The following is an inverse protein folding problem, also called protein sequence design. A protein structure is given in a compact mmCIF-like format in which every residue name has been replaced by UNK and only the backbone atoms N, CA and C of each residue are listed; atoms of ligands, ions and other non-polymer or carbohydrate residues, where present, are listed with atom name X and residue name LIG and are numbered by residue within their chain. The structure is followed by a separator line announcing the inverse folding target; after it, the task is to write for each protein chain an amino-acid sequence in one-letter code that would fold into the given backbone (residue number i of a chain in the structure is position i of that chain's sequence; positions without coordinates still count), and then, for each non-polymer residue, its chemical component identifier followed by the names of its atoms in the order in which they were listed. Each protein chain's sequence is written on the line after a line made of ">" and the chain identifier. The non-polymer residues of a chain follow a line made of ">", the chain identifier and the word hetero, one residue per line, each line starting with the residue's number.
data_IF_830106614035
#
_entry.id   IF_830106614035
#
_cell.length_a   1.000
_cell.length_b   1.000
_cell.length_c   1.000
_cell.angle_alpha   90.00
_cell.angle_beta   90.00
_cell.angle_gamma   90.00
#
_symmetry.space_group_name_H-M   'P 1'
#
loop_
_entity.id
_entity.type
_entity.pdbx_description
1 polymer ?
#
# COMPACT_ATOMS: atom_id res chain seq x y z
N UNK A 1 23.65 -4.83 -17.60
CA UNK A 1 24.34 -5.88 -17.57
C UNK A 1 24.41 -6.99 -18.90
N UNK A 2 22.55 -7.29 -18.88
CA UNK A 2 22.31 -7.93 -20.41
C UNK A 2 22.77 -7.39 -21.94
N UNK A 3 22.78 -6.03 -21.88
CA UNK A 3 22.75 -5.37 -23.03
C UNK A 3 24.46 -5.68 -22.90
N UNK A 4 25.18 -5.79 -21.85
CA UNK A 4 26.87 -5.78 -22.24
C UNK A 4 26.91 -7.18 -22.74
N UNK A 5 26.21 -8.12 -22.07
CA UNK A 5 26.98 -9.49 -22.85
C UNK A 5 25.98 -9.77 -23.79
N UNK A 6 24.93 -8.76 -24.42
CA UNK A 6 24.70 -9.28 -25.70
C UNK A 6 25.90 -8.67 -26.82
N UNK A 7 26.17 -7.09 -26.47
CA UNK A 7 26.88 -6.48 -27.33
C UNK A 7 27.91 -7.92 -27.78
N UNK A 8 28.40 -7.96 -26.30
CA UNK A 8 29.92 -8.78 -26.31
C UNK A 8 30.10 -10.09 -27.45
N UNK A 9 28.66 -10.60 -26.80
CA UNK A 9 28.66 -11.80 -27.50
C UNK A 9 28.01 -11.60 -29.54
N UNK A 10 28.09 -10.19 -29.96
CA UNK A 10 27.70 -10.17 -31.13
C UNK A 10 28.77 -9.58 -31.83
N UNK A 11 29.86 -9.42 -31.17
CA UNK A 11 31.27 -8.78 -31.48
C UNK A 11 30.86 -7.10 -31.79
N UNK A 12 29.72 -6.02 -31.27
CA UNK A 12 29.34 -5.36 -31.14
C UNK A 12 30.53 -4.35 -30.63
N UNK A 13 30.75 -3.03 -31.13
CA UNK A 13 31.25 -1.76 -30.20
C UNK A 13 30.43 -1.62 -28.95
N UNK A 14 31.42 -1.59 -27.45
CA UNK A 14 30.83 -1.25 -26.17
C UNK A 14 31.28 -0.03 -26.13
N UNK A 15 30.07 0.67 -25.75
CA UNK A 15 30.03 2.16 -25.20
C UNK A 15 29.64 2.24 -23.78
N UNK A 16 30.51 2.47 -23.09
CA UNK A 16 30.32 2.47 -21.70
C UNK A 16 30.94 4.20 -21.13
N UNK A 17 29.64 4.45 -20.28
CA UNK A 17 30.49 6.21 -18.95
C UNK A 17 31.37 5.01 -17.78
N UNK A 18 32.63 5.39 -17.21
CA UNK A 18 32.84 4.63 -16.12
C UNK A 18 32.14 5.51 -15.03
N UNK A 19 31.62 5.38 -13.77
CA UNK A 19 31.10 6.30 -13.20
C UNK A 19 31.56 5.54 -12.03
N UNK A 20 32.43 6.85 -10.79
CA UNK A 20 32.61 6.45 -9.73
C UNK A 20 31.43 6.86 -8.90
N UNK A 21 30.42 5.47 -8.39
CA UNK A 21 29.64 6.25 -7.47
C UNK A 21 29.31 4.66 -6.77
N UNK A 22 29.66 4.96 -5.17
CA UNK A 22 29.43 4.25 -4.33
C UNK A 22 27.87 4.20 -3.66
N UNK A 23 26.98 5.03 -4.14
CA UNK A 23 25.27 5.01 -3.34
C UNK A 23 24.88 3.97 -4.97
N UNK A 24 23.96 3.05 -4.21
CA UNK A 24 23.10 2.05 -5.08
C UNK A 24 21.47 3.18 -5.50
N UNK A 25 21.65 4.18 -4.83
CA UNK A 25 20.54 5.20 -5.34
C UNK A 25 20.81 5.98 -6.81
N UNK A 26 22.20 6.47 -7.06
CA UNK A 26 22.56 6.78 -8.38
C UNK A 26 22.58 5.83 -9.34
N UNK A 27 22.93 4.95 -8.92
CA UNK A 27 22.93 3.69 -10.12
C UNK A 27 21.16 3.03 -10.49
N UNK A 28 20.14 3.32 -9.22
CA UNK A 28 18.57 3.46 -9.78
C UNK A 28 18.11 4.50 -10.20
N UNK A 29 18.73 5.50 -10.01
CA UNK A 29 18.45 6.65 -10.94
C UNK A 29 18.69 6.61 -12.65
N UNK A 30 19.74 6.44 -12.76
CA UNK A 30 20.58 6.13 -14.06
C UNK A 30 19.47 4.73 -14.70
N UNK A 31 19.18 4.05 -13.87
CA UNK A 31 18.75 2.69 -14.78
C UNK A 31 16.71 3.06 -14.63
N UNK A 32 16.05 3.92 -13.91
CA UNK A 32 15.10 4.48 -14.20
C UNK A 32 14.44 4.97 -15.39
N UNK A 33 15.72 6.46 -15.69
CA UNK A 33 15.49 6.95 -16.60
C UNK A 33 15.73 6.57 -17.92
N UNK A 34 16.41 4.96 -18.14
CA UNK A 34 16.47 4.35 -19.10
C UNK A 34 15.25 3.26 -19.57
N UNK A 35 14.41 2.65 -18.57
CA UNK A 35 13.66 1.79 -18.78
C UNK A 35 12.30 1.64 -17.69
N UNK A 36 11.76 2.15 -17.75
CA UNK A 36 10.54 2.28 -17.20
C UNK A 36 10.11 0.88 -15.68
N UNK A 37 11.20 1.48 -14.50
CA UNK A 37 11.55 0.40 -13.52
C UNK A 37 10.10 -0.14 -13.08
N UNK A 38 9.92 -1.20 -12.69
CA UNK A 38 8.47 -1.84 -11.95
C UNK A 38 8.79 -0.98 -10.58
N UNK A 39 7.79 -1.21 -9.58
CA UNK A 39 8.20 -1.15 -8.20
C UNK A 39 8.90 -2.47 -7.71
N UNK A 40 8.63 -3.67 -8.36
CA UNK A 40 9.46 -5.18 -8.11
C UNK A 40 11.13 -4.80 -8.72
N UNK A 41 11.28 -4.31 -9.87
CA UNK A 41 12.60 -4.11 -10.23
C UNK A 41 13.46 -2.98 -8.85
N UNK A 42 12.87 -2.01 -8.28
CA UNK A 42 13.34 -1.10 -7.38
C UNK A 42 13.21 -1.97 -6.07
N UNK A 43 12.17 -2.64 -5.46
CA UNK A 43 12.25 -3.43 -4.51
C UNK A 43 13.30 -4.46 -4.69
N UNK A 44 13.75 -5.30 -5.79
CA UNK A 44 14.71 -6.17 -6.14
C UNK A 44 16.28 -5.86 -5.91
N UNK A 45 16.48 -4.36 -6.63
CA UNK A 45 17.81 -4.21 -6.39
C UNK A 45 18.12 -3.86 -5.35
N UNK A 46 17.03 -2.79 -4.20
CA UNK A 46 17.76 -2.20 -3.01
C UNK A 46 17.96 -3.52 -1.94
N UNK A 47 17.18 -4.70 -2.50
CA UNK A 47 17.21 -5.71 -1.51
C UNK A 47 18.81 -6.36 -1.45
N UNK A 48 18.92 -6.36 -2.85
CA UNK A 48 20.37 -7.04 -3.50
C UNK A 48 21.69 -6.05 -2.65
N UNK A 49 21.05 -4.55 -2.60
CA UNK A 49 22.23 -3.29 -1.54
C UNK A 49 21.91 -3.82 -0.48
N UNK A 50 21.38 -5.17 0.01
CA UNK A 50 21.03 -5.13 1.95
C UNK A 50 20.70 -3.73 2.45
N UNK A 51 19.59 -3.29 2.15
CA UNK A 51 18.94 -2.00 2.82
C UNK A 51 18.10 -2.54 3.04
N UNK A 52 17.91 -2.52 4.63
CA UNK A 52 16.95 -3.16 5.76
C UNK A 52 15.66 -2.88 5.76
N UNK A 53 15.05 -1.53 5.22
CA UNK A 53 13.69 -1.12 5.09
C UNK A 53 13.14 -1.66 3.78
N UNK A 54 13.95 -1.92 2.47
CA UNK A 54 13.70 -2.66 1.55
C UNK A 54 13.29 -4.22 1.90
N UNK A 55 14.17 -5.07 2.84
CA UNK A 55 14.22 -6.62 3.39
C UNK A 55 13.27 -6.63 4.29
N UNK A 56 12.85 -5.58 4.93
CA UNK A 56 11.27 -6.03 5.84
C UNK A 56 9.81 -5.73 4.64
N UNK A 57 10.03 -4.65 4.27
CA UNK A 57 8.63 -4.58 2.86
C UNK A 57 9.07 -5.60 2.46
N UNK A 58 9.84 -6.07 1.41
CA UNK A 58 9.65 -7.69 0.99
C UNK A 58 9.33 -8.48 1.67
N UNK A 59 9.58 -8.94 3.21
CA UNK A 59 9.13 -9.67 3.67
C UNK A 59 7.78 -9.83 4.50
N UNK A 60 7.06 -8.49 4.54
CA UNK A 60 5.95 -8.52 4.63
C UNK A 60 5.09 -8.32 4.08
N UNK A 61 5.18 -8.12 2.10
CA UNK A 61 4.56 -7.73 1.49
C UNK A 61 4.36 -10.07 0.69
N UNK A 62 5.34 -10.90 1.18
CA UNK A 62 5.63 -11.97 0.90
C UNK A 62 4.67 -12.65 1.86
N UNK A 63 4.84 -12.24 3.01
CA UNK A 63 3.83 -12.90 4.04
C UNK A 63 2.23 -12.49 4.09
N UNK A 64 2.02 -11.53 3.77
CA UNK A 64 0.56 -10.76 3.83
C UNK A 64 0.13 -11.01 2.19
N UNK A 65 0.61 -11.78 1.61
CA UNK A 65 0.31 -11.90 -0.48
C UNK A 65 0.02 -10.39 -0.87
N UNK A 66 0.71 -9.20 -0.49
CA UNK A 66 -0.19 -7.80 -1.03
C UNK A 66 1.17 -7.62 -1.49
N UNK A 67 0.33 -6.48 -2.38
CA UNK A 67 0.99 -5.68 -3.56
C UNK A 67 1.93 -4.37 -3.51
N UNK A 68 3.12 -4.49 -3.32
CA UNK A 68 3.61 -2.94 -3.14
C UNK A 68 3.13 -2.17 -3.07
N UNK A 69 2.40 -1.41 -3.55
CA UNK A 69 1.92 -0.05 -3.31
C UNK A 69 1.15 -0.10 -1.96
N UNK A 70 0.25 -1.04 -1.91
CA UNK A 70 -0.72 -1.20 -1.02
C UNK A 70 0.32 -1.57 0.34
N UNK A 71 1.32 -2.11 0.75
CA UNK A 71 2.58 -1.84 1.68
C UNK A 71 2.40 -1.16 1.94
N UNK A 72 3.41 0.27 0.72
CA UNK A 72 3.67 0.99 1.10
C UNK A 72 2.42 2.50 1.87
N UNK A 73 1.40 2.32 1.12
CA UNK A 73 0.73 2.81 1.72
C UNK A 73 0.43 2.78 3.05
N UNK A 74 0.15 1.34 3.71
CA UNK A 74 0.04 1.12 4.88
C UNK A 74 1.45 1.48 6.06
N UNK A 75 2.42 1.72 5.39
CA UNK A 75 3.96 2.00 6.32
C UNK A 75 3.71 3.50 6.83
N UNK A 76 3.05 3.88 5.40
CA UNK A 76 3.09 5.61 4.86
C UNK A 76 1.94 5.50 6.56
N UNK A 77 1.36 5.12 7.11
CA UNK A 77 0.06 5.17 7.85
C UNK A 77 -0.71 6.53 6.98
N UNK A 78 -0.69 6.54 5.50
CA UNK A 78 -1.51 7.73 4.94
C UNK A 78 -2.88 6.49 3.92
N UNK A 79 -4.16 6.80 3.81
CA UNK A 79 -4.95 5.95 3.21
C UNK A 79 -4.35 6.41 1.74
N UNK A 80 -4.55 7.20 1.27
CA UNK A 80 -3.34 7.44 -0.05
C UNK A 80 -2.22 7.87 -0.35
N UNK A 81 -1.15 6.36 -1.18
CA UNK A 81 0.39 6.50 -1.16
C UNK A 81 0.40 8.34 -1.95
N UNK A 82 1.73 8.73 -1.07
CA UNK A 82 1.89 9.98 -1.64
C UNK A 82 3.05 9.84 -2.55
N UNK A 83 3.10 11.48 -3.12
CA UNK A 83 3.52 11.10 -3.97
C UNK A 83 5.27 11.12 -3.60
N UNK A 84 5.54 11.50 -2.39
CA UNK A 84 7.12 12.09 -1.16
C UNK A 84 7.68 10.59 -1.81
N UNK A 85 6.40 9.65 -0.51
CA UNK A 85 6.67 8.22 -0.28
C UNK A 85 7.02 6.83 -1.82
N UNK A 86 6.48 7.38 -2.66
CA UNK A 86 6.78 7.01 -3.90
C UNK A 86 8.17 6.85 -4.55
N UNK A 87 8.19 8.41 -4.37
CA UNK A 87 10.07 8.95 -5.06
C UNK A 87 11.12 8.30 -3.70
N UNK A 88 10.96 8.50 -2.54
CA UNK A 88 11.99 7.76 -1.60
C UNK A 88 11.81 6.17 -1.75
N UNK A 89 11.24 5.72 -2.38
CA UNK A 89 10.67 4.10 -2.69
C UNK A 89 11.78 3.98 -3.41
N UNK A 90 11.34 4.76 -4.55
CA UNK A 90 12.05 4.69 -6.05
C UNK A 90 13.94 5.30 -6.40
N UNK A 91 14.04 5.94 -5.10
CA UNK A 91 15.23 6.38 -4.85
C UNK A 91 16.08 5.98 -3.95
N UNK A 92 15.52 4.84 -2.87
CA UNK A 92 16.27 4.01 -1.97
C UNK A 92 16.40 4.53 -0.63
N UNK A 93 15.62 5.77 -1.03
CA UNK A 93 15.64 6.39 0.35
C UNK A 93 14.14 6.09 1.06
N UNK A 94 13.45 5.15 1.24
CA UNK A 94 12.43 4.97 1.69
C UNK A 94 12.78 4.68 3.35
N UNK A 95 11.99 4.75 3.95
CA UNK A 95 12.21 4.13 5.43
C UNK A 95 11.17 3.68 6.28
N UNK A 96 10.84 3.21 7.15
CA UNK A 96 10.12 2.67 7.93
C UNK A 96 9.77 3.24 9.12
N UNK A 97 8.53 4.07 9.05
CA UNK A 97 8.64 5.04 10.52
C UNK A 97 8.79 4.32 11.92
N UNK A 98 9.28 4.35 12.66
CA UNK A 98 9.44 3.63 14.26
C UNK A 98 8.06 3.28 14.36
N UNK A 99 7.98 2.68 15.20
CA UNK A 99 6.30 1.83 15.95
C UNK A 99 5.84 1.52 14.05
N UNK A 100 6.04 1.59 13.28
CA UNK A 100 4.73 1.33 12.11
C UNK A 100 4.53 -0.13 11.72
N UNK A 101 5.66 -1.17 12.27
CA UNK A 101 5.78 -2.62 12.19
C UNK A 101 4.41 -3.28 12.69
N UNK A 102 4.11 -2.66 13.86
CA UNK A 102 3.34 -2.82 14.69
C UNK A 102 1.82 -3.19 13.88
N UNK A 103 1.54 -1.69 13.87
CA UNK A 103 0.79 -1.05 12.44
C UNK A 103 0.15 -1.50 11.52
N UNK A 104 1.44 -1.77 10.68
CA UNK A 104 1.27 -2.63 9.54
C UNK A 104 0.64 -4.35 9.93
N UNK A 105 1.01 -4.73 11.18
CA UNK A 105 0.54 -6.32 11.10
C UNK A 105 -0.75 -6.81 11.55
N UNK A 106 -0.80 -5.73 12.44
CA UNK A 106 -2.45 -5.02 13.00
C UNK A 106 -3.39 -4.70 11.59
N UNK A 107 -3.20 -3.78 10.91
CA UNK A 107 -4.05 -3.63 9.63
C UNK A 107 -3.67 -4.97 8.54
N UNK A 108 -2.79 -5.42 8.34
CA UNK A 108 -2.11 -6.62 7.31
C UNK A 108 -3.50 -7.94 7.95
N UNK A 109 -3.27 -8.68 8.97
CA UNK A 109 -3.67 -9.24 9.85
C UNK A 109 -5.27 -8.88 9.58
N UNK A 110 -5.78 -7.72 9.90
CA UNK A 110 -7.18 -7.46 9.79
C UNK A 110 -7.72 -7.52 8.33
N UNK A 111 -7.27 -7.44 7.51
CA UNK A 111 -7.44 -7.53 6.03
C UNK A 111 -7.43 -8.59 5.35
N UNK A 112 -6.32 -9.46 6.09
CA UNK A 112 -6.21 -10.68 5.52
C UNK A 112 -7.51 -11.40 6.38
N UNK A 113 -8.15 -11.09 7.19
CA UNK A 113 -9.52 -12.25 7.81
C UNK A 113 -10.52 -11.57 7.31
N UNK A 114 -10.71 -10.22 6.86
CA UNK A 114 -11.81 -9.42 6.13
C UNK A 114 -11.49 -10.32 4.65
N UNK A 115 -10.65 -10.26 3.88
CA UNK A 115 -10.70 -11.10 2.59
C UNK A 115 -10.83 -12.39 2.35
N UNK A 116 -10.35 -13.29 3.47
CA UNK A 116 -11.16 -14.56 3.66
C UNK A 116 -12.44 -14.85 4.09
N UNK A 117 -13.36 -13.55 4.65
CA UNK A 117 -14.45 -13.55 4.79
C UNK A 117 -15.23 -13.29 3.51
N UNK A 118 -14.89 -12.41 3.02
CA UNK A 118 -15.00 -11.96 1.39
C UNK A 118 -15.11 -13.13 0.61
N UNK A 119 -15.68 -14.02 -0.10
CA UNK A 119 -15.59 -14.97 -0.87
C UNK A 119 -14.74 -14.86 -2.07
N UNK A 120 -13.82 -15.06 -2.32
CA UNK A 120 -12.53 -14.90 -3.31
C UNK A 120 -12.86 -14.53 -4.81
N UNK A 121 -13.25 -13.89 -4.90
CA UNK A 121 -13.84 -12.62 -6.38
C UNK A 121 -13.06 -11.51 -5.51
N UNK A 122 -12.81 -10.94 -4.46
CA UNK A 122 -12.58 -9.59 -4.14
C UNK A 122 -11.08 -9.98 -3.38
N UNK A 123 -10.21 -10.11 -4.61
CA UNK A 123 -8.64 -9.12 -4.34
C UNK A 123 -8.45 -7.92 -3.24
N UNK A 124 -7.37 -8.18 -2.24
CA UNK A 124 -7.08 -6.38 -1.81
C UNK A 124 -7.32 -5.64 -3.06
N UNK A 125 -7.76 -4.70 -3.16
CA UNK A 125 -7.63 -3.60 -4.20
C UNK A 125 -7.32 -2.03 -3.51
N UNK A 126 -6.12 -1.53 -4.34
CA UNK A 126 -6.35 -0.35 -3.60
C UNK A 126 -7.61 0.20 -3.09
N UNK A 127 -8.68 0.54 -3.67
CA UNK A 127 -9.81 1.08 -3.42
C UNK A 127 -10.46 0.38 -2.00
N UNK A 128 -10.16 -0.88 -1.64
CA UNK A 128 -10.66 -2.14 -0.21
C UNK A 128 -9.65 -1.26 0.74
N UNK A 129 -8.40 -1.22 0.38
CA UNK A 129 -7.33 -1.05 1.39
C UNK A 129 -7.41 0.61 1.95
N UNK A 130 -7.53 1.53 0.79
CA UNK A 130 -8.04 2.74 1.90
C UNK A 130 -8.84 3.10 2.06
N UNK A 131 -10.25 2.40 1.60
CA UNK A 131 -11.31 2.90 2.35
C UNK A 131 -11.39 1.51 4.44
N UNK A 132 -10.76 0.62 4.30
CA UNK A 132 -10.34 0.27 5.56
C UNK A 132 -9.59 1.33 6.45
N UNK A 133 -8.52 1.33 5.69
CA UNK A 133 -7.84 2.42 6.51
C UNK A 133 -8.20 3.71 6.64
N UNK A 134 -9.11 4.82 5.98
CA UNK A 134 -9.89 5.40 6.59
C UNK A 134 -10.87 5.28 7.52
N UNK A 135 -11.87 3.95 7.20
CA UNK A 135 -12.69 3.59 8.43
C UNK A 135 -11.93 3.26 9.36
N UNK A 136 -10.83 2.59 9.51
CA UNK A 136 -10.02 2.35 10.93
C UNK A 136 -9.47 3.54 11.84
N UNK A 137 -9.59 4.57 11.31
CA UNK A 137 -9.14 5.51 12.26
C UNK A 137 -10.46 6.35 12.63
N UNK A 138 -11.54 5.77 12.49
CA UNK A 138 -13.00 6.97 12.83
C UNK A 138 -12.88 6.65 14.15
N UNK A 139 -13.02 7.64 15.24
CA UNK A 139 -12.42 7.09 16.59
C UNK A 139 -13.11 5.87 17.63
N UNK A 140 -14.57 6.09 16.99
CA UNK A 140 -15.22 4.61 17.70
C UNK A 140 -15.33 3.78 16.84
N UNK A 141 -13.93 2.83 15.86
CA UNK A 141 -13.74 2.02 15.02
C UNK A 141 -13.87 1.01 15.87
N UNK A 142 -14.15 -0.28 15.96
CA UNK A 142 -14.01 -1.70 16.92
C UNK A 142 -14.18 -2.35 15.82
N UNK A 143 -13.06 -3.09 15.56
CA UNK A 143 -12.68 -4.07 14.32
C UNK A 143 -13.08 -5.53 15.13
N UNK A 144 -13.18 -5.60 16.66
CA UNK A 144 -14.08 -6.66 17.23
C UNK A 144 -15.62 -6.74 16.67
N UNK A 145 -16.07 -5.75 16.72
CA UNK A 145 -17.45 -5.51 16.37
C UNK A 145 -17.70 -5.18 14.64
N UNK A 146 -17.11 -4.62 14.23
CA UNK A 146 -16.76 -5.02 12.28
C UNK A 146 -16.39 -6.53 12.31
N UNK A 147 -16.30 -7.38 12.86
CA UNK A 147 -15.44 -9.14 12.82
C UNK A 147 -16.71 -9.57 12.67
N UNK A 148 -17.57 -9.66 14.20
CA UNK A 148 -18.87 -9.95 14.50
C UNK A 148 -19.61 -9.59 13.62
N UNK A 149 -20.06 -8.59 13.10
CA UNK A 149 -21.08 -8.18 12.32
C UNK A 149 -20.59 -8.77 10.55
N UNK A 150 -19.14 -8.72 10.05
CA UNK A 150 -19.05 -9.25 9.12
C UNK A 150 -19.08 -11.22 8.50
N UNK A 151 -19.67 -11.89 10.05
CA UNK A 151 -19.14 -13.54 10.28
C UNK A 151 -21.12 -13.45 10.33
N UNK A 152 -21.79 -13.01 10.69
CA UNK A 152 -23.45 -12.78 10.54
C UNK A 152 -23.89 -12.46 9.30
N UNK A 153 -23.12 -11.45 8.75
CA UNK A 153 -23.91 -10.74 7.48
C UNK A 153 -22.73 -10.27 6.26
N UNK A 154 -21.42 -10.90 6.44
CA UNK A 154 -20.30 -11.19 5.40
C UNK A 154 -20.29 -11.50 4.32
N UNK A 155 -21.58 -11.96 3.73
CA UNK A 155 -22.41 -12.51 2.36
C UNK A 155 -22.35 -10.88 1.86
N UNK A 156 -22.31 -10.07 2.20
CA UNK A 156 -22.74 -8.66 1.25
C UNK A 156 -21.66 -8.05 1.40
N UNK A 157 -20.11 -7.96 1.71
CA UNK A 157 -19.52 -7.10 0.95
C UNK A 157 -18.73 -7.83 -0.18
N UNK A 158 -19.36 -7.15 -1.27
CA UNK A 158 -19.67 -7.07 -2.80
C UNK A 158 -17.74 -6.56 -3.62
N UNK A 159 -17.11 -7.00 -4.19
CA UNK A 159 -15.91 -6.72 -5.17
C UNK A 159 -17.03 -5.23 -5.21
N UNK A 160 -16.10 -3.62 -4.88
CA UNK A 160 -16.90 -2.61 -5.08
C UNK A 160 -15.53 -1.63 -6.44
N UNK A 161 -15.74 -1.15 -7.00
CA UNK A 161 -15.25 0.08 -8.21
C UNK A 161 -14.40 1.34 -7.28
N UNK A 162 -15.16 1.84 -6.59
CA UNK A 162 -14.61 3.05 -5.77
C UNK A 162 -14.54 2.71 -4.34
N UNK A 163 -13.48 3.62 -3.82
CA UNK A 163 -13.31 3.60 -2.41
C UNK A 163 -14.48 3.69 -1.62
N UNK A 164 -15.11 4.67 -1.95
CA UNK A 164 -16.37 5.62 -1.23
C UNK A 164 -17.51 3.86 -1.13
N UNK A 165 -17.65 3.41 -2.51
CA UNK A 165 -18.70 2.40 -2.60
C UNK A 165 -18.12 1.13 -1.32
N UNK A 166 -16.96 0.97 -1.18
CA UNK A 166 -16.47 0.22 0.12
C UNK A 166 -16.46 0.65 1.29
N UNK A 167 -16.54 1.98 1.31
CA UNK A 167 -16.97 2.63 2.71
C UNK A 167 -18.19 2.41 2.86
N UNK A 168 -19.15 2.52 1.98
CA UNK A 168 -20.74 2.30 2.10
C UNK A 168 -20.92 1.04 2.82
N UNK A 169 -20.26 0.21 2.54
CA UNK A 169 -20.07 -1.26 2.78
C UNK A 169 -20.05 -1.76 3.66
N UNK A 170 -19.00 -1.02 4.59
CA UNK A 170 -18.41 -1.41 5.96
C UNK A 170 -19.03 -0.49 6.72
N UNK A 171 -20.07 0.59 6.36
CA UNK A 171 -21.13 1.70 7.25
C UNK A 171 -22.03 0.77 7.22
N UNK A 172 -22.87 0.22 6.28
CA UNK A 172 -23.80 -0.65 6.46
C UNK A 172 -23.63 -2.16 7.39
N UNK A 173 -22.21 -2.80 7.31
CA UNK A 173 -22.32 -4.06 8.00
C UNK A 173 -21.65 -3.41 9.67
N UNK A 174 -21.08 -2.02 9.93
CA UNK A 174 -20.66 -2.09 11.16
C UNK A 174 -21.86 -1.49 11.70
N UNK A 175 -22.93 -0.80 11.55
CA UNK A 175 -23.88 -0.39 12.19
C UNK A 175 -25.14 -1.27 12.21
N UNK A 176 -24.89 -2.19 11.33
CA UNK A 176 -26.15 -3.39 11.58
C UNK A 176 -26.19 -4.00 12.70
N UNK A 177 -27.73 -3.72 13.14
CA UNK A 177 -28.50 -3.98 14.37
C UNK A 177 -27.69 -3.24 15.60
N UNK A 178 -27.24 -2.55 15.28
CA UNK A 178 -26.86 -1.08 16.12
C UNK A 178 -28.11 -0.01 16.40
N UNK A 179 -28.21 0.13 17.93
CA UNK A 179 -29.32 1.20 18.03
C UNK A 179 -28.63 2.52 17.74
N UNK A 180 -29.73 3.62 17.25
CA UNK A 180 -29.09 4.61 16.41
C UNK A 180 -28.05 5.35 17.10
N UNK A 181 -28.32 5.29 19.02
CA UNK A 181 -27.06 6.24 19.45
C UNK A 181 -25.82 5.48 19.31
N UNK A 182 -25.67 4.49 18.69
CA UNK A 182 -24.17 3.65 18.92
C UNK A 182 -23.96 3.49 17.59
N UNK A 183 -24.09 3.92 16.14
CA UNK A 183 -23.94 3.93 14.90
C UNK A 183 -22.86 4.86 15.20
N UNK A 184 -21.96 4.20 14.19
CA UNK A 184 -21.04 5.58 13.54
C UNK A 184 -21.40 5.78 12.14
N UNK A 185 -20.87 6.90 11.89
CA UNK A 185 -20.93 7.89 10.50
C UNK A 185 -19.77 7.53 9.37
N UNK A 186 -19.29 6.27 8.68
CA UNK A 186 -17.96 6.24 8.18
C UNK A 186 -18.30 7.42 7.15
N UNK A 187 -19.57 7.22 6.55
CA UNK A 187 -19.76 8.29 5.17
C UNK A 187 -19.15 9.81 5.15
N UNK A 188 -19.78 10.03 6.50
CA UNK A 188 -19.44 11.49 6.87
C UNK A 188 -17.59 11.86 6.84
N UNK A 189 -17.40 10.89 8.01
CA UNK A 189 -15.69 10.91 7.79
C UNK A 189 -15.33 10.50 7.21
N UNK A 190 -15.16 9.85 6.15
CA UNK A 190 -14.47 9.80 4.75
C UNK A 190 -14.78 10.96 4.10
N UNK A 191 -15.42 11.30 3.90
CA UNK A 191 -15.91 12.70 3.28
C UNK A 191 -15.10 14.30 4.08
N UNK A 192 -15.11 14.10 5.42
CA UNK A 192 -14.57 14.90 6.00
C UNK A 192 -12.95 14.69 5.64
N UNK A 193 -12.39 13.47 5.38
CA UNK A 193 -11.14 13.05 5.14
C UNK A 193 -10.57 13.20 3.81
N UNK A 194 -11.48 13.14 2.92
CA UNK A 194 -11.42 13.49 1.47
C UNK A 194 -10.65 15.11 1.19
N UNK A 195 -11.75 16.24 1.80
CA UNK A 195 -11.52 17.44 1.70
C UNK A 195 -10.34 17.44 2.51
N UNK A 196 -10.22 17.19 3.67
CA UNK A 196 -8.73 17.42 4.39
C UNK A 196 -7.77 17.40 3.01
N UNK A 197 -7.49 15.92 2.65
CA UNK A 197 -6.57 15.75 1.42
C UNK A 197 -6.63 16.71 0.48
N UNK A 198 -7.72 16.99 0.09
CA UNK A 198 -7.92 18.02 -1.54
C UNK A 198 -7.57 19.37 -0.77
N UNK A 199 -7.95 20.35 0.44
CA UNK A 199 -7.55 21.20 1.16
C UNK A 199 -5.51 21.23 0.57
N UNK A 200 -5.10 20.29 1.31
CA UNK A 200 -3.64 19.74 1.30
C UNK A 200 -3.19 19.73 0.00
N UNK A 201 -3.51 19.86 -0.66
CA UNK A 201 -3.38 19.60 -2.03
C UNK A 201 -2.95 20.91 -3.32
N UNK A 202 -4.13 21.76 -2.54
CA UNK A 202 -4.05 23.18 -3.40
C UNK A 202 -2.89 24.39 -2.76
N UNK A 203 -2.69 24.02 -1.35
CA UNK A 203 -1.94 24.82 -0.71
C UNK A 203 -0.51 24.47 -1.09
N UNK A 204 0.37 23.66 -1.82
CA UNK A 204 1.18 22.98 -2.14
C UNK A 204 1.56 23.12 -3.94
#
# INVERSE_FOLDING_TARGET
>A
HHTFQARKALGLDIYYIIMESDDASDMALINANRAGWTYENHLGFFCAYQRKDYMILKSKIKEYHMPIQEALTIFSGHPVLKSEVTSDFKEGRFKIPAGALSGFDRIAKEMTYINAIMHSTVKLRRGFIRSYLVSSRHPDWDFTRFKAAMRSKGARLLGAVSTYEYVKQFHSVYNAGLKPSKKINLLRFFEDKEYEVEKNRIVH
#
